data_IF_661757233164
#
_entry.id   IF_661757233164
#
_cell.length_a   1.000
_cell.length_b   1.000
_cell.length_c   1.000
_cell.angle_alpha   90.00
_cell.angle_beta   90.00
_cell.angle_gamma   90.00
#
_symmetry.space_group_name_H-M   'P 1'
#
loop_
_entity.id
_entity.type
_entity.pdbx_description
1 polymer ?
#
# COMPACT_ATOMS: atom_id res chain seq x y z
N UNK A 1 39.64 7.68 20.88
CA UNK A 1 38.51 8.23 19.85
C UNK A 1 38.22 6.69 19.80
N UNK A 2 36.68 6.09 19.40
CA UNK A 2 36.50 5.08 19.04
C UNK A 2 35.63 4.81 17.53
N UNK A 3 36.16 4.53 16.99
CA UNK A 3 36.17 4.55 15.28
C UNK A 3 34.26 3.92 15.29
N UNK A 4 33.11 4.43 14.67
CA UNK A 4 32.36 3.52 14.07
C UNK A 4 32.40 1.92 13.33
N UNK A 5 32.00 1.18 14.07
CA UNK A 5 32.14 -0.13 13.21
C UNK A 5 31.74 -0.01 11.58
N UNK A 6 31.93 -0.69 10.39
CA UNK A 6 31.22 -0.59 9.46
C UNK A 6 29.72 -0.83 9.21
N UNK A 7 29.13 -2.18 10.04
CA UNK A 7 28.05 -2.08 10.18
C UNK A 7 27.25 -0.83 10.70
N UNK A 8 27.85 -0.28 11.26
CA UNK A 8 27.00 1.27 12.13
C UNK A 8 27.41 2.44 11.30
N UNK A 9 28.11 2.29 10.28
CA UNK A 9 28.45 3.29 8.91
C UNK A 9 27.41 2.74 7.92
N UNK A 10 27.35 1.44 7.72
CA UNK A 10 26.13 1.42 6.78
C UNK A 10 24.86 1.66 6.95
N UNK A 11 24.22 0.97 8.22
CA UNK A 11 22.89 1.42 8.74
C UNK A 11 22.65 2.57 8.82
N UNK A 12 23.51 3.31 9.31
CA UNK A 12 23.26 5.06 9.39
C UNK A 12 23.46 5.76 8.13
N UNK A 13 24.12 5.29 7.15
CA UNK A 13 23.98 5.97 5.89
C UNK A 13 22.68 5.40 4.99
N UNK A 14 21.91 4.06 5.41
CA UNK A 14 20.87 3.32 4.65
C UNK A 14 19.49 4.15 5.51
N UNK A 15 19.45 4.03 6.82
CA UNK A 15 18.63 5.01 7.20
C UNK A 15 18.83 6.79 6.77
N UNK A 16 19.93 7.05 6.53
CA UNK A 16 19.51 8.37 6.14
C UNK A 16 19.15 8.68 4.86
N UNK A 17 19.65 8.29 3.99
CA UNK A 17 18.89 8.07 2.26
C UNK A 17 17.62 7.32 2.45
N UNK A 18 17.28 6.83 3.30
CA UNK A 18 15.81 6.81 3.37
C UNK A 18 15.11 7.53 3.94
N UNK A 19 15.83 8.40 5.11
CA UNK A 19 14.77 9.45 5.41
C UNK A 19 14.66 10.48 4.57
N UNK A 20 15.85 10.53 3.60
CA UNK A 20 15.75 11.92 2.66
C UNK A 20 15.05 10.98 1.76
N UNK A 21 14.75 10.00 1.10
CA UNK A 21 14.00 9.76 0.04
C UNK A 21 12.60 10.16 0.57
N UNK A 22 12.15 9.34 1.64
CA UNK A 22 10.82 9.12 2.32
C UNK A 22 10.32 10.81 2.33
N UNK A 23 11.28 11.64 2.60
CA UNK A 23 10.86 13.27 2.75
C UNK A 23 10.35 13.92 1.32
N UNK A 24 11.65 13.14 0.21
CA UNK A 24 10.86 13.69 -0.76
C UNK A 24 9.75 13.34 -1.50
N UNK A 25 9.46 11.94 -1.16
CA UNK A 25 8.24 11.30 -1.54
C UNK A 25 7.04 12.24 -0.72
N UNK A 26 7.40 12.74 0.39
CA UNK A 26 6.11 13.38 1.25
C UNK A 26 6.03 14.53 0.72
N UNK A 27 6.94 15.33 0.37
CA UNK A 27 6.45 16.47 -0.89
C UNK A 27 5.91 16.22 -2.35
N UNK A 28 6.43 15.59 -2.84
CA UNK A 28 5.48 15.30 -3.76
C UNK A 28 4.21 15.03 -3.85
N UNK A 29 3.95 14.43 -2.35
CA UNK A 29 2.25 13.79 -1.95
C UNK A 29 1.63 14.81 -1.74
N UNK A 30 2.51 15.80 -0.91
CA UNK A 30 1.40 16.95 -0.23
C UNK A 30 1.24 17.59 -1.36
N UNK A 31 1.92 17.80 -2.71
CA UNK A 31 1.58 19.00 -3.88
C UNK A 31 -0.08 18.46 -4.87
N UNK A 32 0.03 16.74 -4.69
CA UNK A 32 -1.18 16.16 -5.58
C UNK A 32 -2.46 16.47 -4.67
N UNK A 33 -3.13 16.45 -5.78
CA UNK A 33 -4.62 16.81 -4.92
C UNK A 33 -5.39 15.41 -4.68
N UNK A 34 -5.39 14.32 -5.60
CA UNK A 34 -5.51 13.26 -5.55
C UNK A 34 -4.64 12.07 -5.61
N UNK A 35 -4.82 10.60 -4.63
CA UNK A 35 -3.48 9.96 -4.70
C UNK A 35 -4.41 8.43 -4.94
N UNK A 36 -3.85 7.47 -5.46
CA UNK A 36 -4.10 5.99 -5.81
C UNK A 36 -3.40 5.37 -5.43
N UNK A 37 -3.55 4.64 -4.36
CA UNK A 37 -2.67 3.25 -4.21
C UNK A 37 -3.03 2.48 -4.61
N UNK A 38 -2.05 1.63 -5.26
CA UNK A 38 -1.82 0.33 -6.26
C UNK A 38 -1.33 -0.38 -5.75
N UNK A 39 -1.47 -1.85 -5.54
CA UNK A 39 -1.19 -2.56 -4.54
C UNK A 39 -1.51 -4.15 -5.30
N UNK A 40 -0.38 -4.97 -5.50
CA UNK A 40 -0.66 -5.99 -5.85
C UNK A 40 -0.49 -7.23 -4.93
N UNK A 41 -1.73 -8.01 -4.94
CA UNK A 41 -1.97 -8.96 -3.74
C UNK A 41 -1.01 -10.27 -3.68
N UNK A 42 0.72 -9.64 -3.31
CA UNK A 42 1.61 -10.96 -3.53
C UNK A 42 1.34 -11.86 -2.11
N UNK A 43 1.14 -12.73 -1.95
CA UNK A 43 0.25 -13.84 -0.92
C UNK A 43 1.87 -13.93 -0.35
N UNK A 44 1.86 -14.20 1.36
CA UNK A 44 2.63 -14.94 2.13
C UNK A 44 1.95 -15.92 2.61
N UNK A 45 1.73 -17.32 1.96
CA UNK A 45 0.60 -18.32 2.67
C UNK A 45 0.78 -18.30 4.05
N UNK A 46 -0.89 -18.12 4.50
CA UNK A 46 -0.85 -18.83 5.43
C UNK A 46 -2.47 -19.38 5.23
N UNK A 47 -2.48 -20.47 5.74
CA UNK A 47 -3.87 -20.89 5.10
C UNK A 47 -5.27 -20.68 5.91
N UNK A 48 -5.25 -19.52 6.61
CA UNK A 48 -6.18 -19.07 7.18
C UNK A 48 -7.07 -17.57 5.72
N UNK A 49 -8.40 -18.03 5.33
CA UNK A 49 -8.62 -17.30 4.68
C UNK A 49 -9.59 -16.15 5.05
N UNK A 50 -9.96 -15.70 6.27
CA UNK A 50 -10.30 -15.24 7.40
C UNK A 50 -9.12 -14.30 7.48
N UNK A 51 -8.22 -14.64 8.22
CA UNK A 51 -6.95 -14.12 8.55
C UNK A 51 -6.28 -13.17 7.48
N UNK A 52 -6.18 -13.76 6.87
CA UNK A 52 -6.09 -13.15 5.14
C UNK A 52 -6.38 -11.47 5.15
N UNK A 53 -7.72 -11.68 4.80
CA UNK A 53 -8.33 -10.74 4.56
C UNK A 53 -8.76 -9.48 5.28
N UNK A 54 -8.57 -10.12 6.64
CA UNK A 54 -7.99 -8.98 7.91
C UNK A 54 -6.76 -8.49 8.05
N UNK A 55 -5.82 -9.09 7.51
CA UNK A 55 -4.35 -8.69 7.86
C UNK A 55 -4.38 -7.30 6.02
N UNK A 56 -5.09 -7.68 5.14
CA UNK A 56 -4.85 -7.05 3.56
C UNK A 56 -5.90 -5.47 4.14
N UNK A 57 -6.69 -5.94 4.90
CA UNK A 57 -7.90 -4.72 5.09
C UNK A 57 -7.29 -3.69 6.16
N UNK A 58 -6.53 -4.58 7.02
CA UNK A 58 -5.41 -3.63 8.16
C UNK A 58 -4.24 -2.70 7.92
N UNK A 59 -3.61 -3.58 6.22
CA UNK A 59 -2.89 -2.60 5.78
C UNK A 59 -2.74 -2.10 4.93
N UNK A 60 -4.07 -1.62 4.08
CA UNK A 60 -4.18 -0.90 3.26
C UNK A 60 -4.60 0.11 4.16
N UNK A 61 -5.16 -0.31 5.47
CA UNK A 61 -5.58 1.48 6.23
C UNK A 61 -4.46 1.82 7.02
N UNK A 62 -3.30 1.00 7.04
CA UNK A 62 -2.15 1.79 7.41
C UNK A 62 -1.56 2.34 6.47
N UNK A 63 -1.34 2.26 5.39
CA UNK A 63 -0.65 2.98 4.16
C UNK A 63 -1.50 3.96 4.00
N UNK A 64 -3.25 4.15 4.13
CA UNK A 64 -4.21 4.99 3.83
C UNK A 64 -3.57 6.00 4.80
N UNK A 65 -3.22 5.82 6.47
CA UNK A 65 -3.58 6.70 7.34
C UNK A 65 -1.99 7.15 7.13
N UNK A 66 -0.64 6.48 7.02
CA UNK A 66 0.47 7.09 6.40
C UNK A 66 0.79 8.06 5.82
N UNK A 67 -0.20 8.10 4.38
CA UNK A 67 -0.32 8.86 3.49
C UNK A 67 -0.85 10.35 3.67
N UNK A 68 -2.58 10.01 4.81
CA UNK A 68 -2.72 11.11 5.03
C UNK A 68 -2.68 11.84 5.98
N UNK A 69 -1.57 11.30 6.76
CA UNK A 69 -0.35 12.03 7.72
C UNK A 69 1.02 12.84 7.05
N UNK A 70 1.69 12.21 5.83
CA UNK A 70 2.23 13.14 5.32
C UNK A 70 1.64 13.88 4.18
N UNK A 71 0.51 13.35 3.76
CA UNK A 71 0.40 14.33 2.15
C UNK A 71 -0.94 14.96 2.57
N UNK A 72 -1.62 15.09 3.85
CA UNK A 72 -2.94 15.31 4.15
C UNK A 72 -4.37 14.66 4.21
N UNK A 73 -4.98 14.86 5.09
CA UNK A 73 -6.31 13.53 4.93
C UNK A 73 -7.02 13.77 4.17
N UNK A 74 -7.72 13.16 3.32
CA UNK A 74 -8.77 12.48 2.25
C UNK A 74 -8.17 12.76 0.89
N UNK A 75 -6.68 12.93 0.55
CA UNK A 75 -6.16 12.84 -0.55
C UNK A 75 -6.25 11.17 -1.15
N UNK A 76 -6.63 10.03 -0.98
CA UNK A 76 -6.34 9.34 -1.19
C UNK A 76 -7.69 8.77 -1.80
N UNK A 77 -7.65 8.80 -3.13
CA UNK A 77 -9.62 8.56 -3.88
C UNK A 77 -9.71 7.30 -4.35
N UNK A 78 -8.73 6.09 -4.29
CA UNK A 78 -9.02 5.05 -4.73
C UNK A 78 -7.18 3.83 -4.44
N UNK A 79 -8.35 2.66 -4.54
CA UNK A 79 -7.45 1.68 -4.11
C UNK A 79 -7.25 0.95 -5.56
N UNK A 80 -6.56 0.08 -5.59
CA UNK A 80 -6.60 -0.60 -7.10
C UNK A 80 -5.29 -1.87 -6.84
N UNK A 81 -6.42 -3.34 -6.31
CA UNK A 81 -5.48 -3.91 -6.29
C UNK A 81 -5.70 -5.23 -7.23
N UNK A 82 -5.53 -6.74 -6.86
CA UNK A 82 -6.21 -8.22 -7.70
C UNK A 82 -6.91 -8.31 -7.57
N UNK A 83 -8.14 -9.36 -8.37
CA UNK A 83 -9.17 -9.19 -8.55
C UNK A 83 -9.62 -10.90 -7.79
N UNK A 84 -8.60 -11.08 -6.76
CA UNK A 84 -8.99 -12.73 -5.73
C UNK A 84 -10.48 -12.17 -5.09
N UNK A 85 -10.67 -12.95 -4.35
CA UNK A 85 -12.12 -13.46 -4.01
C UNK A 85 -11.68 -12.56 -2.36
N UNK A 86 -10.86 -13.00 -1.72
CA UNK A 86 -10.27 -12.10 -0.39
C UNK A 86 -10.07 -10.43 -0.53
N UNK A 87 -9.21 -10.34 -1.71
CA UNK A 87 -8.67 -8.72 -2.01
C UNK A 87 -10.98 -8.07 -2.01
N UNK A 88 -11.30 -9.03 -2.85
CA UNK A 88 -12.89 -8.11 -2.69
C UNK A 88 -13.16 -7.67 -1.87
N UNK A 89 -13.08 -8.69 -0.55
CA UNK A 89 -13.86 -8.71 0.66
C UNK A 89 -13.12 -7.75 1.55
N UNK A 90 -11.74 -7.80 1.46
CA UNK A 90 -10.61 -6.18 2.10
C UNK A 90 -11.23 -5.10 1.51
N UNK A 91 -11.31 -5.10 0.10
CA UNK A 91 -11.42 -3.50 -0.20
C UNK A 91 -13.27 -3.49 0.24
N UNK A 92 -14.17 -3.75 -0.12
CA UNK A 92 -15.37 -3.40 0.93
C UNK A 92 -15.42 -3.19 2.11
N UNK A 93 -14.44 -3.76 3.10
CA UNK A 93 -13.80 -3.20 4.73
C UNK A 93 -13.53 -1.94 4.30
N UNK A 94 -12.07 -1.84 3.53
CA UNK A 94 -11.29 -0.14 3.71
C UNK A 94 -12.51 0.69 2.88
N UNK A 95 -13.28 0.37 2.58
CA UNK A 95 -14.60 1.37 1.82
C UNK A 95 -15.68 1.60 2.52
N UNK A 96 -15.55 0.75 3.73
CA UNK A 96 -16.58 0.67 5.06
C UNK A 96 -16.14 1.77 5.44
N UNK A 97 -14.50 1.87 5.93
CA UNK A 97 -13.57 2.22 6.97
C UNK A 97 -13.20 3.56 6.59
N UNK A 98 -13.12 3.91 5.12
CA UNK A 98 -12.84 4.76 4.64
C UNK A 98 -13.85 5.47 3.40
N UNK A 99 -14.97 5.98 3.91
CA UNK A 99 -16.00 6.89 2.97
C UNK A 99 -15.34 7.43 1.47
N UNK A 100 -14.09 8.30 1.74
CA UNK A 100 -13.64 8.81 0.42
C UNK A 100 -12.93 8.06 -0.24
N UNK A 101 -12.65 6.89 -0.49
CA UNK A 101 -11.64 6.11 -1.23
C UNK A 101 -12.75 5.01 -1.56
N UNK A 102 -12.43 4.70 -3.10
CA UNK A 102 -13.19 3.66 -4.14
C UNK A 102 -12.14 3.07 -3.85
N UNK A 103 -12.53 1.29 -4.02
CA UNK A 103 -12.13 0.24 -3.85
C UNK A 103 -11.95 -0.39 -5.54
N UNK A 104 -11.03 -0.07 -6.56
CA UNK A 104 -11.28 -0.93 -7.65
C UNK A 104 -10.13 -2.77 -7.96
N UNK A 105 -10.85 -3.14 -8.85
CA UNK A 105 -10.13 -4.14 -9.68
C UNK A 105 -9.03 -3.77 -10.48
N UNK A 106 -8.16 -4.14 -10.45
CA UNK A 106 -7.01 -4.23 -11.26
C UNK A 106 -7.34 -4.95 -12.98
N UNK A 107 -7.30 -4.21 -13.73
CA UNK A 107 -7.91 -4.48 -15.46
C UNK A 107 -6.84 -5.49 -15.45
N UNK A 108 -5.64 -5.75 -15.60
CA UNK A 108 -4.79 -6.48 -15.94
C UNK A 108 -5.25 -8.11 -15.31
N UNK A 109 -5.39 -7.97 -14.24
CA UNK A 109 -5.97 -9.02 -13.94
C UNK A 109 -7.22 -9.63 -14.44
N UNK A 110 -7.98 -8.70 -14.54
CA UNK A 110 -9.48 -9.07 -15.09
C UNK A 110 -9.00 -9.48 -16.52
N UNK A 111 -8.28 -9.01 -17.46
CA UNK A 111 -7.62 -9.63 -18.94
C UNK A 111 -7.04 -10.77 -18.75
N UNK A 112 -5.92 -11.26 -17.98
CA UNK A 112 -5.47 -12.21 -18.15
C UNK A 112 -6.56 -13.17 -17.62
N UNK A 113 -7.17 -12.97 -16.49
CA UNK A 113 -7.88 -13.89 -16.68
C UNK A 113 -9.32 -14.39 -17.43
N UNK A 114 -9.82 -13.57 -17.97
CA UNK A 114 -10.51 -13.82 -19.44
C UNK A 114 -9.71 -14.63 -20.55
N UNK A 115 -8.48 -14.48 -20.60
CA UNK A 115 -7.40 -15.22 -21.82
C UNK A 115 -7.69 -16.85 -21.91
N UNK A 116 -8.30 -17.52 -20.80
CA UNK A 116 -8.13 -18.29 -20.34
C UNK A 116 -9.69 -19.27 -21.05
N UNK A 117 -9.97 -18.39 -22.15
CA UNK A 117 -11.81 -18.64 -22.45
C UNK A 117 -11.95 -18.03 -23.93
N UNK A 118 -11.10 -17.95 -24.78
CA UNK A 118 -10.56 -18.04 -26.34
C UNK A 118 -9.93 -19.24 -27.03
#
# INVERSE_FOLDING_TARGET
>A
MRLPTRHSLATSLLDTVYIMEKKKLALLFSRQTFLVVITDGLLELLEQKLTLVISWTSDISKIIAEVDRVAGIGKISAVVSDNAANMKKAGRLVEAEHPNVVFNECSAHAMCSGAAVA
#
